data_IF_872228174838
#
_entry.id   IF_872228174838
#
_cell.length_a   1.000
_cell.length_b   1.000
_cell.length_c   1.000
_cell.angle_alpha   90.00
_cell.angle_beta   90.00
_cell.angle_gamma   90.00
#
_symmetry.space_group_name_H-M   'P 1'
#
loop_
_entity.id
_entity.type
_entity.pdbx_description
1 polymer ?
#
# COMPACT_ATOMS: atom_id res chain seq x y z
N UNK A 1 26.23 20.04 0.75
CA UNK A 1 26.16 19.46 2.02
C UNK A 1 25.63 17.96 2.13
N UNK A 2 25.99 17.50 2.98
CA UNK A 2 25.57 15.42 3.12
C UNK A 2 24.29 16.15 3.72
N UNK A 3 23.30 15.50 3.08
CA UNK A 3 21.75 15.64 4.31
C UNK A 3 21.91 14.68 5.49
N UNK A 4 22.02 14.87 6.33
CA UNK A 4 21.89 14.49 7.95
C UNK A 4 20.71 13.28 7.52
N UNK A 5 21.36 12.01 7.90
CA UNK A 5 20.50 11.01 7.43
C UNK A 5 19.31 10.77 8.48
N UNK A 6 18.26 10.80 8.23
CA UNK A 6 17.04 10.91 8.84
C UNK A 6 16.96 9.47 9.52
N UNK A 7 16.68 9.65 10.82
CA UNK A 7 15.85 8.43 11.43
C UNK A 7 14.39 8.03 10.68
N UNK A 8 13.94 7.06 10.44
CA UNK A 8 12.11 6.89 9.64
C UNK A 8 12.14 5.51 10.50
N UNK A 9 10.74 6.08 11.27
CA UNK A 9 10.18 4.62 11.63
C UNK A 9 9.10 4.11 10.60
N UNK A 10 8.82 3.01 10.88
CA UNK A 10 8.16 2.15 9.52
C UNK A 10 6.99 1.21 10.78
N UNK A 11 6.30 0.98 10.43
CA UNK A 11 5.03 0.33 11.11
C UNK A 11 4.73 -1.02 9.70
N UNK A 12 4.41 -2.05 10.05
CA UNK A 12 3.68 -3.28 8.99
C UNK A 12 4.99 -3.46 8.23
N UNK A 13 6.08 -3.21 8.91
CA UNK A 13 7.05 -3.72 7.78
C UNK A 13 7.64 -5.34 7.84
N UNK A 14 7.30 -5.75 8.40
CA UNK A 14 6.89 -7.27 7.58
C UNK A 14 5.94 -7.85 6.73
N UNK A 15 5.12 -6.86 6.45
CA UNK A 15 3.84 -6.96 6.07
C UNK A 15 4.59 -6.43 3.96
N UNK A 16 3.61 -6.45 3.02
CA UNK A 16 4.07 -5.61 1.44
C UNK A 16 4.63 -4.38 1.53
N UNK A 17 3.57 -3.35 1.87
CA UNK A 17 3.92 -2.26 1.80
C UNK A 17 5.04 -1.53 2.58
N UNK A 18 5.04 -2.23 4.17
CA UNK A 18 6.09 -1.50 4.99
C UNK A 18 7.51 -2.20 4.45
N UNK A 19 7.55 -2.72 4.40
CA UNK A 19 8.35 -3.83 3.71
C UNK A 19 9.00 -3.10 2.80
N UNK A 20 8.27 -3.22 1.57
CA UNK A 20 8.66 -2.50 0.22
C UNK A 20 9.39 -0.71 0.76
N UNK A 21 8.86 -0.12 1.44
CA UNK A 21 9.40 1.20 1.90
C UNK A 21 10.50 1.01 2.52
N UNK A 22 10.87 0.10 3.52
CA UNK A 22 11.81 -0.14 4.55
C UNK A 22 12.96 -0.17 4.31
N UNK A 23 12.68 -1.43 2.65
CA UNK A 23 13.64 -1.97 1.69
C UNK A 23 14.03 -0.39 0.83
N UNK A 24 13.53 0.24 0.11
CA UNK A 24 13.87 1.19 -0.37
C UNK A 24 14.49 2.66 0.50
N UNK A 25 14.27 2.76 2.14
CA UNK A 25 14.70 3.97 2.16
C UNK A 25 15.93 3.31 2.67
N UNK A 26 16.45 2.06 3.11
CA UNK A 26 17.80 1.50 3.24
C UNK A 26 18.71 1.71 2.21
N UNK A 27 17.72 1.26 1.09
CA UNK A 27 18.72 1.09 -0.52
C UNK A 27 19.10 2.77 -0.40
N UNK A 28 18.44 3.58 0.10
CA UNK A 28 18.89 5.19 -0.08
C UNK A 28 19.78 5.54 1.15
N UNK A 29 20.57 4.95 1.86
CA UNK A 29 21.10 5.11 2.90
C UNK A 29 20.16 5.75 4.42
N UNK A 30 19.07 5.80 4.38
CA UNK A 30 18.44 6.57 5.49
C UNK A 30 18.62 5.12 6.67
N UNK A 31 18.37 5.62 8.11
CA UNK A 31 18.16 4.97 8.99
C UNK A 31 16.87 4.75 9.15
N UNK A 32 16.52 3.35 9.49
CA UNK A 32 15.21 2.92 9.65
C UNK A 32 14.91 1.95 10.84
N UNK A 33 14.05 2.87 11.94
CA UNK A 33 13.31 1.78 12.73
C UNK A 33 11.86 0.95 12.12
N UNK A 34 12.21 -0.22 12.45
CA UNK A 34 10.70 -1.12 12.34
C UNK A 34 10.37 -1.39 13.76
N UNK A 35 8.95 -1.47 14.01
CA UNK A 35 8.24 -1.48 14.64
C UNK A 35 7.01 -2.72 14.33
N UNK A 36 7.16 -4.00 15.04
CA UNK A 36 6.84 -5.09 15.01
C UNK A 36 6.78 -5.48 16.48
N UNK A 37 5.45 -6.52 16.44
CA UNK A 37 5.27 -7.76 17.38
C UNK A 37 6.12 -8.79 17.18
N UNK A 38 6.40 -9.07 16.01
CA UNK A 38 7.00 -10.50 15.90
C UNK A 38 8.58 -10.06 15.49
N UNK A 39 9.19 -9.53 16.10
CA UNK A 39 10.69 -8.90 15.27
C UNK A 39 11.56 -9.87 14.88
N UNK A 40 11.19 -10.96 15.03
CA UNK A 40 12.10 -12.42 14.04
C UNK A 40 11.39 -12.31 12.32
N UNK A 41 10.46 -11.88 12.52
CA UNK A 41 9.68 -11.89 10.77
C UNK A 41 10.78 -10.60 10.39
N UNK A 42 10.85 -9.81 11.06
CA UNK A 42 11.93 -8.54 10.53
C UNK A 42 13.55 -8.84 10.15
N UNK A 43 13.92 -10.19 10.43
CA UNK A 43 15.28 -10.48 10.09
C UNK A 43 16.23 -9.93 8.83
N UNK A 44 15.70 -10.00 8.15
CA UNK A 44 16.01 -10.06 6.47
C UNK A 44 16.13 -8.38 6.42
N UNK A 45 15.46 -7.17 7.30
CA UNK A 45 15.37 -5.78 6.99
C UNK A 45 16.07 -5.88 7.74
N UNK A 46 16.21 -6.38 9.11
CA UNK A 46 17.61 -6.15 10.07
C UNK A 46 18.77 -6.31 10.07
N UNK A 47 19.06 -7.06 9.19
CA UNK A 47 20.41 -7.52 8.46
C UNK A 47 20.55 -6.88 6.99
N UNK A 48 19.88 -6.33 6.98
CA UNK A 48 19.56 -4.88 5.59
C UNK A 48 20.49 -3.63 6.54
N UNK A 49 20.05 -3.56 7.84
CA UNK A 49 20.69 -2.53 8.62
C UNK A 49 19.80 -2.04 9.54
N UNK A 50 18.77 -2.40 9.40
CA UNK A 50 17.41 -1.69 10.32
C UNK A 50 17.51 -2.19 11.61
N UNK A 51 16.92 -0.87 12.51
CA UNK A 51 16.82 -1.15 13.85
C UNK A 51 15.68 -1.55 14.09
N UNK A 52 15.10 -3.21 14.84
CA UNK A 52 13.81 -3.72 15.10
C UNK A 52 13.29 -3.67 16.72
N UNK A 53 12.35 -2.71 17.09
CA UNK A 53 12.13 -2.48 18.30
C UNK A 53 10.80 -3.76 17.91
N UNK A 54 10.65 -3.87 19.38
CA UNK A 54 9.17 -4.63 19.56
C UNK A 54 7.83 -3.82 20.11
N UNK A 55 7.16 -3.92 19.24
CA UNK A 55 5.57 -2.82 19.93
C UNK A 55 4.61 -3.24 18.98
N UNK A 56 3.62 -3.30 19.86
CA UNK A 56 2.13 -2.81 19.18
C UNK A 56 1.41 -1.30 19.48
N UNK A 57 0.84 -1.38 17.99
CA UNK A 57 -0.03 -0.38 17.81
C UNK A 57 -1.59 0.11 18.72
N UNK A 58 -1.59 -0.79 19.67
CA UNK A 58 -2.78 -0.72 20.73
C UNK A 58 -2.04 -0.14 21.70
N UNK A 59 -0.65 -0.21 22.06
CA UNK A 59 0.25 -0.02 23.32
C UNK A 59 0.60 1.62 22.91
N UNK A 60 0.30 2.58 23.69
CA UNK A 60 0.69 4.02 24.57
C UNK A 60 2.37 4.04 24.24
N UNK A 61 2.73 2.93 25.31
CA UNK A 61 4.24 2.75 25.64
C UNK A 61 5.03 3.01 24.97
N UNK A 62 4.46 1.48 23.73
CA UNK A 62 5.41 1.12 22.77
C UNK A 62 5.86 2.12 21.68
N UNK A 63 4.23 2.86 21.20
CA UNK A 63 4.46 3.91 20.64
C UNK A 63 5.46 5.02 20.64
N UNK A 64 5.35 5.37 22.24
CA UNK A 64 6.06 6.50 22.46
C UNK A 64 7.57 6.03 22.81
N UNK A 65 8.13 5.05 23.06
CA UNK A 65 9.36 4.20 22.62
C UNK A 65 9.60 4.33 21.35
N UNK A 66 9.02 3.55 20.60
CA UNK A 66 9.17 3.44 19.04
C UNK A 66 9.30 4.60 18.48
N UNK A 67 9.09 5.69 18.96
CA UNK A 67 8.96 7.03 18.30
C UNK A 67 10.22 7.86 18.89
N UNK A 68 10.78 6.99 19.88
CA UNK A 68 12.18 8.12 20.22
C UNK A 68 13.27 8.79 19.57
N UNK A 69 13.11 9.50 19.47
CA UNK A 69 14.45 10.50 18.19
C UNK A 69 14.03 10.33 16.73
N UNK A 70 12.87 9.58 16.36
CA UNK A 70 12.32 9.77 15.12
C UNK A 70 12.17 11.16 14.22
N UNK A 71 12.59 11.06 13.11
CA UNK A 71 12.38 12.19 12.09
C UNK A 71 11.08 12.15 11.34
N UNK A 72 10.91 10.84 11.07
CA UNK A 72 9.73 10.62 10.00
C UNK A 72 9.36 9.41 10.49
N UNK A 73 7.77 8.97 9.89
CA UNK A 73 7.28 7.57 10.18
C UNK A 73 6.02 8.03 9.07
N UNK A 74 6.33 6.15 8.29
CA UNK A 74 5.53 5.56 7.93
C UNK A 74 4.54 4.60 8.29
N UNK A 75 3.80 5.19 8.27
CA UNK A 75 2.90 4.65 9.13
C UNK A 75 1.54 3.20 8.40
N UNK A 76 0.95 2.39 8.57
CA UNK A 76 0.20 1.44 7.78
C UNK A 76 -0.61 0.74 9.27
N UNK A 77 -1.62 0.75 9.29
CA UNK A 77 -2.63 0.01 10.12
C UNK A 77 -3.12 -1.23 8.70
N UNK A 78 -4.09 -2.33 9.26
CA UNK A 78 -4.49 -2.97 8.64
C UNK A 78 -5.86 -3.42 8.94
N UNK A 79 -7.00 -3.32 7.84
CA UNK A 79 -8.15 -4.26 8.69
C UNK A 79 -8.50 -5.56 8.68
N UNK A 80 -7.00 -6.40 7.92
CA UNK A 80 -7.61 -7.75 7.66
C UNK A 80 -7.23 -8.54 9.37
N UNK A 81 -6.51 -7.78 10.11
CA UNK A 81 -5.87 -8.77 11.50
C UNK A 81 -6.93 -8.60 12.26
N UNK A 82 -7.76 -7.27 12.63
CA UNK A 82 -8.64 -7.25 13.48
C UNK A 82 -9.95 -6.18 13.33
N UNK A 83 -10.08 -6.33 12.24
CA UNK A 83 -10.86 -5.51 11.75
C UNK A 83 -11.13 -3.80 11.71
N UNK A 84 -11.51 -3.41 10.93
CA UNK A 84 -12.00 -1.87 10.45
C UNK A 84 -11.94 -1.01 11.62
N UNK A 85 -12.91 -0.98 12.93
CA UNK A 85 -12.63 -0.51 13.57
C UNK A 85 -10.99 -0.57 14.76
N UNK A 86 -10.41 -1.75 14.68
CA UNK A 86 -9.35 -1.99 15.36
C UNK A 86 -7.90 -1.15 14.23
N UNK A 87 -8.50 -0.94 13.21
CA UNK A 87 -7.36 -0.28 12.16
C UNK A 87 -7.45 1.29 12.28
N UNK A 88 -8.98 1.61 12.42
CA UNK A 88 -8.98 3.30 12.78
C UNK A 88 -8.22 3.68 13.94
N UNK A 89 -8.95 2.83 15.29
CA UNK A 89 -7.73 2.82 16.37
C UNK A 89 -6.41 2.80 16.07
N UNK A 90 -6.22 2.17 15.94
CA UNK A 90 -4.23 2.17 15.53
C UNK A 90 -3.80 3.08 14.74
N UNK A 91 -4.72 3.32 13.72
CA UNK A 91 -3.98 5.20 12.74
C UNK A 91 -4.44 5.90 13.80
N UNK A 92 -5.30 6.22 14.29
CA UNK A 92 -5.32 7.57 14.98
C UNK A 92 -4.43 7.31 16.59
N UNK A 93 -4.05 6.54 17.12
CA UNK A 93 -3.10 6.50 18.19
C UNK A 93 -2.02 6.44 17.47
N UNK A 94 -1.68 5.66 16.66
CA UNK A 94 0.02 6.49 16.34
C UNK A 94 -0.25 7.77 15.63
N UNK A 95 -0.67 8.13 14.91
CA UNK A 95 -0.93 9.62 14.63
C UNK A 95 -1.06 10.98 16.18
N UNK A 96 -1.65 10.50 16.51
CA UNK A 96 -1.73 11.41 18.03
C UNK A 96 0.10 10.84 18.65
N UNK A 97 0.10 9.57 18.79
CA UNK A 97 1.65 9.75 19.26
C UNK A 97 3.14 10.05 18.67
N UNK A 98 2.32 10.30 16.75
CA UNK A 98 3.04 10.91 16.25
C UNK A 98 3.47 12.46 16.38
N UNK A 99 2.22 13.19 16.72
CA UNK A 99 2.11 14.83 16.18
C UNK A 99 2.73 15.33 17.83
N UNK A 100 2.86 13.76 19.28
CA UNK A 100 3.19 14.47 20.51
C UNK A 100 4.44 14.21 20.39
N UNK A 101 5.34 13.48 19.54
CA UNK A 101 6.60 13.25 19.34
C UNK A 101 7.19 14.36 18.40
N UNK A 102 6.53 15.43 17.85
CA UNK A 102 6.79 16.54 17.21
C UNK A 102 7.76 15.57 16.20
N UNK A 103 7.10 14.16 15.06
CA UNK A 103 7.27 14.07 14.16
C UNK A 103 7.10 15.09 13.10
N UNK A 104 8.15 15.48 12.27
CA UNK A 104 7.95 16.30 10.87
C UNK A 104 7.80 16.16 9.86
N UNK A 105 7.50 14.61 9.51
CA UNK A 105 6.68 13.97 8.17
C UNK A 105 6.15 12.79 8.48
N UNK A 106 5.07 13.18 8.87
CA UNK A 106 4.61 11.73 8.60
C UNK A 106 3.78 11.32 7.13
N UNK A 107 3.93 10.07 6.97
CA UNK A 107 3.56 9.11 5.70
C UNK A 107 2.95 8.47 5.74
N UNK A 108 1.47 8.88 5.91
CA UNK A 108 -0.14 7.33 5.58
C UNK A 108 -0.32 6.54 4.63
N UNK A 109 -0.14 5.45 4.31
CA UNK A 109 -0.25 4.87 3.41
C UNK A 109 -1.91 4.27 4.11
N UNK A 110 -3.11 5.11 2.92
CA UNK A 110 -4.34 5.00 2.79
C UNK A 110 -4.57 4.12 1.84
N UNK A 111 -5.47 4.27 0.80
CA UNK A 111 -6.38 3.34 -0.75
C UNK A 111 -6.68 4.30 -1.61
N UNK A 112 -6.48 3.95 -2.69
CA UNK A 112 -7.13 4.66 -3.75
C UNK A 112 -8.90 5.09 -3.35
N UNK A 113 -8.59 6.37 -4.02
CA UNK A 113 -10.62 6.92 -3.85
C UNK A 113 -10.76 7.46 -2.48
N UNK A 114 -10.63 6.22 -1.22
CA UNK A 114 -10.86 6.49 -0.03
C UNK A 114 -11.64 7.98 0.49
N UNK A 115 -11.45 8.67 -0.62
CA UNK A 115 -12.41 10.64 -0.25
C UNK A 115 -13.68 11.14 -1.13
N UNK A 116 -14.24 9.55 -1.76
CA UNK A 116 -14.95 9.20 -2.55
C UNK A 116 -16.14 9.04 -1.80
N UNK A 117 -16.77 8.56 -0.94
CA UNK A 117 -17.47 8.34 -0.11
C UNK A 117 -18.18 6.90 -0.81
N UNK A 118 -17.14 6.21 -1.08
CA UNK A 118 -17.55 4.26 -1.91
C UNK A 118 -18.65 4.01 -1.15
N UNK A 119 -18.25 4.11 0.08
CA UNK A 119 -19.02 2.50 0.69
C UNK A 119 -18.30 1.47 1.19
N UNK A 120 -17.21 0.99 0.55
CA UNK A 120 -16.29 0.17 0.75
C UNK A 120 -15.82 0.31 2.31
N UNK A 121 -16.01 -0.86 3.23
CA UNK A 121 -15.83 -0.49 4.50
C UNK A 121 -14.07 -0.50 4.52
N UNK A 122 -13.01 -0.90 4.47
CA UNK A 122 -11.74 -0.52 4.27
C UNK A 122 -11.31 0.72 3.95
N UNK A 123 -11.90 1.37 2.93
CA UNK A 123 -11.69 2.57 2.23
C UNK A 123 -12.27 3.64 3.62
N UNK A 124 -13.67 3.46 4.03
CA UNK A 124 -14.42 4.06 4.72
C UNK A 124 -13.34 4.06 6.14
N UNK A 125 -12.86 3.05 6.28
CA UNK A 125 -11.95 2.98 7.79
C UNK A 125 -10.36 3.93 7.19
N UNK A 126 -9.70 3.59 6.63
CA UNK A 126 -8.79 4.25 6.17
C UNK A 126 -9.20 6.17 5.71
N UNK A 127 -9.79 6.45 5.30
CA UNK A 127 -10.58 7.79 5.07
C UNK A 127 -10.87 8.71 6.82
N UNK A 128 -11.09 7.62 7.44
CA UNK A 128 -11.31 8.24 8.88
C UNK A 128 -10.24 8.64 9.93
N UNK A 129 -9.04 7.99 9.28
CA UNK A 129 -7.85 7.69 9.91
C UNK A 129 -7.13 9.39 9.20
N UNK A 130 -7.66 9.79 7.86
CA UNK A 130 -7.08 10.20 6.42
C UNK A 130 -7.28 11.77 7.50
N UNK A 131 -8.74 11.42 7.83
CA UNK A 131 -9.54 12.74 8.38
C UNK A 131 -8.93 13.48 9.81
N UNK A 132 -8.46 12.28 10.82
CA UNK A 132 -8.16 12.84 11.58
C UNK A 132 -6.44 12.90 11.67
N UNK A 133 -5.86 12.43 11.20
CA UNK A 133 -4.51 12.97 10.73
C UNK A 133 -4.85 14.48 10.41
N UNK A 134 -5.55 15.23 9.24
CA UNK A 134 -5.39 16.50 9.11
C UNK A 134 -6.34 17.18 10.31
N UNK A 135 -7.34 16.55 11.17
CA UNK A 135 -7.79 17.16 12.14
C UNK A 135 -6.67 17.89 13.17
N UNK A 136 -6.11 17.40 13.27
CA UNK A 136 -4.94 17.09 14.23
C UNK A 136 -3.58 17.79 13.71
N UNK A 137 -3.48 18.62 12.31
CA UNK A 137 -2.60 19.18 12.30
C UNK A 137 -1.08 18.51 11.81
N UNK A 138 -0.86 17.12 11.77
CA UNK A 138 -0.16 16.67 11.40
C UNK A 138 0.80 16.61 10.07
N UNK A 139 2.04 16.96 10.13
CA UNK A 139 2.60 17.02 8.61
C UNK A 139 2.49 16.39 7.77
N UNK A 140 2.30 16.04 6.97
CA UNK A 140 1.80 14.30 6.47
C UNK A 140 1.84 14.30 4.81
N UNK A 141 2.27 13.42 4.82
CA UNK A 141 1.97 12.79 2.88
C UNK A 141 1.14 11.54 2.78
N UNK A 142 -0.21 11.40 1.85
CA UNK A 142 -1.11 10.52 2.38
C UNK A 142 -0.77 9.62 1.00
N UNK A 143 -0.14 8.65 1.01
CA UNK A 143 -0.08 7.59 -0.07
C UNK A 143 -1.45 6.88 -0.16
N UNK A 144 -2.21 6.83 -1.49
CA UNK A 144 -3.28 6.07 -1.91
C UNK A 144 -3.05 4.93 -2.81
N UNK A 145 -2.32 4.24 -2.42
CA UNK A 145 -2.23 2.84 -3.79
C UNK A 145 -3.57 2.37 -4.16
N UNK A 146 -3.80 1.79 -5.28
CA UNK A 146 -4.51 1.39 -5.59
C UNK A 146 -4.89 -0.30 -5.70
N UNK A 147 -5.12 -0.99 -6.30
CA UNK A 147 -5.17 -2.77 -6.38
C UNK A 147 -3.18 -2.72 -6.72
N UNK A 148 -2.80 -3.72 -5.93
CA UNK A 148 -1.83 -4.66 -5.98
C UNK A 148 -1.51 -5.46 -6.74
N UNK A 149 -0.62 -5.28 -8.13
CA UNK A 149 -0.14 -6.06 -8.92
C UNK A 149 0.33 -7.73 -8.37
N UNK A 150 1.10 -7.17 -7.22
CA UNK A 150 1.23 -8.65 -6.45
C UNK A 150 -0.10 -9.55 -5.96
N UNK A 151 -1.11 -8.97 -6.29
CA UNK A 151 -2.53 -9.65 -6.33
C UNK A 151 -2.58 -10.66 -6.97
N UNK A 152 -1.61 -10.45 -8.33
CA UNK A 152 -1.95 -11.80 -9.12
C UNK A 152 -0.90 -12.87 -9.09
N UNK A 153 0.30 -12.81 -7.76
CA UNK A 153 0.79 -13.92 -7.47
C UNK A 153 0.04 -14.55 -5.99
N UNK A 154 -1.22 -14.25 -5.69
CA UNK A 154 -1.61 -14.25 -4.59
C UNK A 154 -3.00 -14.85 -4.62
N UNK A 155 -3.69 -14.33 -4.13
CA UNK A 155 -5.54 -14.64 -4.36
C UNK A 155 -6.08 -14.27 -5.93
N UNK A 156 -5.55 -13.50 -6.43
CA UNK A 156 -5.93 -13.09 -8.09
C UNK A 156 -5.22 -14.08 -8.65
N UNK A 157 -4.21 -15.31 -8.46
CA UNK A 157 -3.53 -16.01 -9.11
C UNK A 157 -4.22 -16.93 -9.97
N UNK A 158 -3.94 -17.05 -11.66
CA UNK A 158 -4.64 -17.91 -12.04
C UNK A 158 -4.77 -19.13 -11.82
N UNK A 159 -5.53 -19.61 -11.96
CA UNK A 159 -5.50 -21.37 -11.55
C UNK A 159 -4.63 -22.75 -12.86
N UNK A 160 -4.43 -23.52 -12.04
CA UNK A 160 -3.90 -24.49 -12.94
C UNK A 160 -4.42 -24.31 -14.29
N UNK A 161 -5.85 -24.39 -14.31
CA UNK A 161 -6.24 -24.54 -15.82
C UNK A 161 -6.08 -23.40 -16.51
N UNK A 162 -5.40 -22.14 -16.14
CA UNK A 162 -5.46 -21.04 -16.78
C UNK A 162 -6.30 -19.79 -16.81
N UNK A 163 -7.29 -20.14 -15.66
CA UNK A 163 -8.43 -19.04 -15.38
C UNK A 163 -7.99 -17.87 -14.49
N UNK A 164 -8.13 -16.61 -14.90
CA UNK A 164 -7.99 -15.81 -14.50
C UNK A 164 -9.54 -15.32 -13.80
N UNK A 165 -9.68 -15.75 -12.42
CA UNK A 165 -11.18 -15.72 -11.82
C UNK A 165 -11.47 -14.12 -10.79
N UNK A 166 -12.31 -13.47 -11.38
CA UNK A 166 -12.00 -11.88 -10.57
C UNK A 166 -14.10 -11.70 -11.05
N UNK A 167 -14.74 -10.84 -9.83
CA UNK A 167 -16.14 -10.22 -10.32
C UNK A 167 -15.60 -9.20 -10.76
N UNK A 168 -14.92 -9.01 -11.93
CA UNK A 168 -14.69 -7.71 -12.68
C UNK A 168 -15.65 -7.80 -14.38
N UNK A 169 -16.12 -6.73 -14.46
CA UNK A 169 -16.97 -7.10 -15.85
C UNK A 169 -15.81 -7.07 -16.84
N UNK A 170 -15.76 -7.52 -17.96
CA UNK A 170 -14.54 -7.65 -19.18
C UNK A 170 -14.19 -6.40 -19.23
N UNK A 171 -14.73 -5.40 -19.73
CA UNK A 171 -14.74 -4.06 -20.31
C UNK A 171 -14.44 -3.19 -19.48
N UNK A 172 -14.33 -3.35 -17.96
CA UNK A 172 -13.58 -2.64 -16.92
C UNK A 172 -12.69 -2.79 -16.73
N UNK A 173 -11.93 -1.19 -16.99
CA UNK A 173 -10.51 -1.06 -16.27
C UNK A 173 -10.29 -1.24 -14.72
N UNK A 174 -8.77 -1.63 -14.51
CA UNK A 174 -8.64 -2.02 -13.15
C UNK A 174 -7.12 -1.17 -13.25
N UNK A 175 -7.02 -0.04 -12.74
CA UNK A 175 -5.37 0.43 -12.33
C UNK A 175 -4.92 -0.81 -10.70
N UNK A 176 -3.80 -0.45 -11.33
CA UNK A 176 -2.80 -1.17 -10.73
C UNK A 176 -1.75 -0.55 -9.98
N UNK A 177 -0.89 -0.72 -9.01
CA UNK A 177 0.20 -0.36 -8.79
C UNK A 177 1.13 -1.51 -8.35
N UNK A 178 2.88 -1.80 -8.58
CA UNK A 178 3.35 -2.60 -7.88
C UNK A 178 3.89 -1.82 -6.86
N UNK A 179 4.09 -2.81 -5.45
CA UNK A 179 4.73 -2.54 -4.39
C UNK A 179 5.94 -2.25 -4.40
N UNK A 180 6.85 -2.06 -5.25
CA UNK A 180 8.49 -1.26 -5.80
C UNK A 180 7.64 0.46 -5.56
N UNK A 181 7.04 0.81 -6.36
CA UNK A 181 6.46 1.87 -6.79
C UNK A 181 5.85 2.92 -5.69
N UNK A 182 5.32 1.91 -4.43
CA UNK A 182 4.55 2.57 -3.16
C UNK A 182 6.29 2.42 -2.53
N UNK A 183 7.55 1.37 -2.37
CA UNK A 183 8.66 1.72 -1.56
C UNK A 183 9.11 2.86 -1.90
N UNK A 184 8.82 3.48 -3.52
CA UNK A 184 9.66 3.78 -4.29
C UNK A 184 9.17 5.91 -3.73
N UNK A 185 7.63 5.74 -3.97
CA UNK A 185 6.92 7.16 -3.18
C UNK A 185 6.89 7.18 -2.29
N UNK A 186 6.82 6.11 -1.02
CA UNK A 186 7.61 6.10 0.17
C UNK A 186 8.65 6.61 0.40
N UNK A 187 9.33 5.90 0.22
CA UNK A 187 11.02 7.02 0.29
C UNK A 187 11.67 8.50 0.11
N UNK A 188 10.92 8.54 -1.48
CA UNK A 188 10.83 9.95 -1.79
C UNK A 188 10.22 10.78 -1.10
N UNK A 189 9.27 10.90 -0.36
CA UNK A 189 8.17 11.39 0.42
C UNK A 189 9.25 12.16 1.54
N UNK A 190 9.91 11.14 2.06
CA UNK A 190 10.84 11.75 2.98
C UNK A 190 12.77 12.46 2.77
N UNK A 191 12.73 12.17 1.44
CA UNK A 191 13.69 12.51 0.82
C UNK A 191 13.79 13.94 0.10
N UNK A 192 12.48 13.97 -0.21
CA UNK A 192 12.04 15.50 -1.42
C UNK A 192 11.03 16.51 -0.51
N UNK A 193 11.24 16.28 0.76
CA UNK A 193 9.80 16.29 1.68
C UNK A 193 9.26 18.05 0.96
N UNK A 194 9.78 18.68 0.20
CA UNK A 194 9.21 19.96 -0.79
C UNK A 194 8.33 19.17 -1.60
N UNK A 195 8.07 18.29 -2.55
CA UNK A 195 7.34 17.82 -3.16
C UNK A 195 5.92 17.19 -2.71
N UNK A 196 6.27 16.54 -1.62
CA UNK A 196 5.66 15.62 -0.76
C UNK A 196 4.13 16.05 0.06
N UNK A 197 5.11 16.96 1.19
CA UNK A 197 4.35 17.52 2.57
C UNK A 197 3.26 17.92 1.71
N UNK A 198 1.68 17.81 2.82
CA UNK A 198 0.51 17.97 2.24
C UNK A 198 -0.77 17.59 1.30
N UNK A 199 0.60 16.63 0.49
CA UNK A 199 -0.05 15.57 -0.53
C UNK A 199 -0.62 14.53 -0.14
N UNK A 200 -2.11 14.53 -1.11
CA UNK A 200 -2.77 13.43 -1.33
C UNK A 200 -2.93 12.75 -2.54
N UNK A 201 -2.38 11.40 -2.58
CA UNK A 201 -1.38 10.97 -3.75
C UNK A 201 -2.35 9.71 -4.18
N UNK A 202 -3.06 9.56 -5.24
CA UNK A 202 -3.74 8.22 -5.70
C UNK A 202 -2.75 7.55 -6.83
N UNK A 203 -1.81 6.36 -6.35
CA UNK A 203 -0.71 5.90 -7.18
C UNK A 203 -1.41 5.00 -7.35
N UNK A 204 -1.03 4.66 -8.96
CA UNK A 204 -0.97 3.47 -9.80
C UNK A 204 0.10 3.62 -10.56
N UNK A 205 0.09 2.52 -11.17
CA UNK A 205 1.60 2.13 -12.32
C UNK A 205 0.76 2.22 -13.69
N UNK A 206 -0.17 1.33 -14.12
CA UNK A 206 -0.68 0.61 -14.85
C UNK A 206 -2.36 0.37 -14.75
N UNK A 207 -3.51 0.34 -15.92
CA UNK A 207 -4.86 0.67 -15.78
C UNK A 207 -5.19 -0.27 -17.21
N UNK A 208 -5.51 -1.59 -16.88
CA UNK A 208 -5.92 -2.62 -17.86
C UNK A 208 -6.73 -3.30 -17.70
N UNK A 209 -7.86 -3.61 -18.47
CA UNK A 209 -8.88 -4.52 -18.44
C UNK A 209 -8.90 -6.10 -18.09
N UNK A 210 -9.00 -6.73 -17.11
CA UNK A 210 -8.61 -8.14 -17.13
C UNK A 210 -8.54 -9.07 -18.21
N UNK A 211 -9.05 -8.93 -19.50
CA UNK A 211 -8.61 -9.65 -20.41
C UNK A 211 -7.22 -9.56 -21.05
N UNK A 212 -7.31 -8.09 -20.89
CA UNK A 212 -5.51 -7.88 -21.71
C UNK A 212 -4.78 -7.90 -20.37
N UNK A 213 -4.94 -8.26 -19.05
CA UNK A 213 -4.03 -8.71 -17.97
C UNK A 213 -4.06 -10.17 -18.17
N UNK A 214 -4.70 -10.92 -18.55
CA UNK A 214 -4.83 -12.28 -18.85
C UNK A 214 -3.72 -12.58 -20.12
N UNK A 215 -3.86 -11.64 -20.80
CA UNK A 215 -2.68 -11.72 -22.30
C UNK A 215 -1.50 -11.57 -21.77
N UNK A 216 -1.19 -10.82 -21.02
CA UNK A 216 0.01 -10.31 -20.64
C UNK A 216 0.87 -11.27 -19.82
N UNK A 217 -0.18 -12.01 -18.90
CA UNK A 217 -0.18 -13.23 -17.88
C UNK A 217 0.43 -14.49 -18.82
N UNK A 218 -0.59 -14.75 -20.35
CA UNK A 218 -0.09 -15.80 -20.38
C UNK A 218 1.30 -16.24 -21.31
N UNK A 219 1.68 -14.88 -21.62
CA UNK A 219 3.12 -14.22 -22.13
C UNK A 219 4.22 -14.40 -21.12
N UNK A 220 3.66 -14.07 -20.08
CA UNK A 220 4.61 -14.40 -18.30
C UNK A 220 4.42 -15.86 -17.92
N UNK A 221 3.83 -16.43 -18.27
CA UNK A 221 3.77 -17.77 -17.61
C UNK A 221 4.18 -18.77 -18.64
N UNK A 222 4.14 -18.55 -20.21
CA UNK A 222 4.39 -19.59 -20.88
C UNK A 222 2.96 -20.39 -21.15
N UNK A 223 2.10 -20.28 -21.00
CA UNK A 223 0.56 -21.48 -20.93
C UNK A 223 -0.40 -20.06 -21.11
N UNK A 224 -1.40 -20.68 -21.83
CA UNK A 224 -3.17 -19.75 -21.72
C UNK A 224 -3.30 -19.69 -20.69
N UNK A 225 -3.79 -18.19 -20.54
CA UNK A 225 -4.57 -18.02 -19.79
C UNK A 225 -5.77 -16.76 -20.12
N UNK A 226 -6.77 -17.65 -19.42
CA UNK A 226 -8.06 -16.45 -19.71
C UNK A 226 -8.91 -15.71 -18.81
N UNK A 227 -8.94 -14.99 -19.04
CA UNK A 227 -9.91 -14.28 -17.86
C UNK A 227 -11.83 -14.60 -17.72
N UNK A 228 -11.99 -15.01 -16.81
CA UNK A 228 -13.61 -16.01 -16.27
C UNK A 228 -14.06 -14.53 -15.40
N UNK A 229 -15.40 -13.67 -15.91
CA UNK A 229 -16.02 -12.89 -14.70
C UNK A 229 -16.48 -14.00 -13.56
N UNK A 230 -16.56 -13.73 -12.55
CA UNK A 230 -16.81 -14.20 -11.38
C UNK A 230 -18.38 -13.80 -11.10
N UNK A 231 -19.45 -14.31 -11.00
CA UNK A 231 -20.86 -13.48 -10.83
C UNK A 231 -20.56 -12.36 -9.25
N UNK A 232 -20.83 -11.16 -9.57
CA UNK A 232 -20.83 -10.48 -8.44
C UNK A 232 -21.65 -11.10 -7.62
N UNK A 233 -23.12 -11.53 -7.64
CA UNK A 233 -24.17 -11.78 -6.60
C UNK A 233 -23.49 -12.84 -5.79
N UNK A 234 -22.93 -13.73 -6.09
CA UNK A 234 -21.61 -14.64 -5.66
C UNK A 234 -20.64 -14.23 -4.91
N UNK A 235 -20.64 -13.33 -4.94
CA UNK A 235 -19.02 -12.33 -4.59
C UNK A 235 -19.54 -12.69 -2.75
N UNK A 236 -20.35 -11.59 -2.52
CA UNK A 236 -20.52 -12.04 -1.21
C UNK A 236 -20.52 -13.65 -0.05
N UNK A 237 -20.98 -14.21 -0.70
CA UNK A 237 -20.92 -15.57 0.07
C UNK A 237 -19.41 -16.27 -0.15
N UNK A 238 -18.66 -15.92 -1.50
CA UNK A 238 -17.53 -16.45 -1.97
C UNK A 238 -16.21 -15.68 -0.78
N UNK A 239 -16.38 -13.88 -1.49
CA UNK A 239 -15.27 -13.25 -0.45
C UNK A 239 -15.35 -12.15 0.95
N UNK A 240 -16.56 -11.99 1.22
CA UNK A 240 -17.61 -11.30 2.08
C UNK A 240 -17.63 -10.15 1.83
N UNK A 241 -18.77 -9.23 2.22
CA UNK A 241 -19.74 -8.16 2.14
C UNK A 241 -18.29 -6.67 1.54
N UNK A 242 -17.42 -6.74 2.34
CA UNK A 242 -16.43 -5.59 2.13
C UNK A 242 -15.32 -6.03 0.63
N UNK A 243 -15.16 -7.00 0.32
CA UNK A 243 -14.27 -7.26 -0.83
C UNK A 243 -16.04 -7.28 -1.91
N UNK A 244 -17.04 -8.08 -1.63
CA UNK A 244 -17.56 -7.46 -3.00
C UNK A 244 -18.23 -6.55 -3.33
N UNK A 245 -18.48 -5.41 -2.19
CA UNK A 245 -18.98 -3.95 -1.95
C UNK A 245 -17.72 -3.23 -3.12
N UNK A 246 -16.47 -3.74 -2.71
CA UNK A 246 -15.30 -3.20 -3.68
C UNK A 246 -15.33 -3.39 -5.12
N UNK A 247 -15.64 -4.28 -5.55
CA UNK A 247 -15.50 -5.17 -6.68
C UNK A 247 -16.72 -4.50 -7.50
N UNK A 248 -18.25 -4.29 -6.68
CA UNK A 248 -19.39 -3.49 -7.55
C UNK A 248 -18.61 -2.21 -7.90
N UNK A 249 -18.47 -1.57 -6.95
CA UNK A 249 -17.73 -0.20 -6.96
C UNK A 249 -16.53 -0.38 -7.95
N UNK A 250 -16.14 -0.88 -8.08
CA UNK A 250 -14.54 -1.45 -9.38
C UNK A 250 -15.68 -1.33 -11.12
N UNK A 251 -16.56 -1.91 -10.64
CA UNK A 251 -17.30 -2.17 -11.98
C UNK A 251 -18.07 -1.15 -12.36
N UNK A 252 -19.20 -0.13 -11.71
CA UNK A 252 -19.67 0.79 -11.80
C UNK A 252 -19.11 2.07 -11.56
N UNK A 253 -17.71 2.57 -10.94
CA UNK A 253 -17.71 3.94 -10.67
C UNK A 253 -15.74 3.25 -11.19
N UNK A 254 -15.14 2.72 -10.45
CA UNK A 254 -13.62 2.51 -10.40
C UNK A 254 -12.47 3.61 -10.16
N UNK A 255 -11.65 3.47 -10.22
CA UNK A 255 -10.28 4.16 -10.08
C UNK A 255 -10.29 5.07 -11.43
N UNK A 256 -10.16 6.77 -11.11
CA UNK A 256 -9.84 7.87 -11.68
C UNK A 256 -8.88 8.45 -11.64
N UNK A 257 -7.96 7.73 -12.01
CA UNK A 257 -6.57 8.04 -12.07
C UNK A 257 -5.24 8.46 -13.62
N UNK A 258 -5.21 9.78 -13.11
CA UNK A 258 -4.35 10.38 -14.63
C UNK A 258 -2.75 10.09 -14.21
N UNK A 259 -2.43 9.00 -14.40
CA UNK A 259 -0.84 8.09 -14.63
C UNK A 259 -0.47 9.32 -15.26
N UNK A 260 -0.04 9.41 -16.26
CA UNK A 260 0.72 10.75 -16.80
C UNK A 260 1.00 11.60 -16.28
N UNK A 261 -0.02 12.33 -15.95
CA UNK A 261 0.15 13.48 -14.95
C UNK A 261 0.99 13.03 -13.61
N UNK A 262 0.86 11.75 -12.87
CA UNK A 262 1.45 11.80 -11.76
C UNK A 262 2.91 11.87 -12.06
N UNK A 263 3.25 10.83 -13.09
CA UNK A 263 4.76 10.73 -13.85
C UNK A 263 5.63 12.27 -14.14
N UNK A 264 4.81 13.07 -13.82
CA UNK A 264 5.16 14.08 -14.28
C UNK A 264 5.49 15.48 -13.19
N UNK A 265 4.22 15.23 -12.76
CA UNK A 265 4.17 15.92 -10.89
C UNK A 265 5.39 15.29 -9.98
N UNK A 266 5.96 14.53 -10.37
CA UNK A 266 6.75 13.65 -9.07
C UNK A 266 8.07 13.42 -9.87
N UNK A 267 8.11 13.47 -11.24
CA UNK A 267 9.29 12.84 -11.94
C UNK A 267 9.83 11.21 -11.76
N UNK A 268 8.71 10.77 -11.18
CA UNK A 268 8.76 9.10 -10.77
C UNK A 268 8.89 8.52 -11.77
N UNK A 269 9.66 7.60 -12.46
CA UNK A 269 9.09 6.15 -12.98
C UNK A 269 7.94 5.26 -12.19
N UNK A 270 7.05 5.18 -12.71
CA UNK A 270 5.48 3.94 -12.21
C UNK A 270 5.76 2.58 -13.34
N UNK A 271 5.97 1.36 -12.54
CA UNK A 271 5.66 0.65 -13.18
C UNK A 271 4.77 -0.08 -13.90
N UNK A 272 4.55 -0.22 -15.18
CA UNK A 272 3.69 -1.13 -15.90
C UNK A 272 3.26 -2.73 -15.83
N UNK A 273 2.31 -3.11 -15.53
CA UNK A 273 1.94 -4.47 -15.29
C UNK A 273 2.87 -5.31 -16.64
N UNK A 274 3.16 -4.97 -17.68
CA UNK A 274 4.27 -5.77 -18.87
C UNK A 274 5.57 -5.84 -18.19
N UNK A 275 5.63 -4.40 -16.97
CA UNK A 275 7.50 -4.39 -17.06
C UNK A 275 7.31 -5.49 -15.38
N UNK A 276 6.42 -5.30 -14.67
CA UNK A 276 6.03 -5.87 -13.16
C UNK A 276 6.18 -7.50 -13.51
N UNK A 277 5.37 -8.05 -14.62
CA UNK A 277 5.11 -9.35 -14.92
C UNK A 277 6.59 -10.38 -15.15
N UNK A 278 7.64 -9.04 -15.55
CA UNK A 278 8.73 -9.76 -15.80
C UNK A 278 9.87 -9.82 -15.04
N UNK A 279 9.18 -9.69 -13.61
CA UNK A 279 10.37 -9.61 -12.26
C UNK A 279 9.49 -10.46 -11.64
N UNK A 280 8.92 -11.30 -11.80
CA UNK A 280 7.89 -11.78 -10.82
C UNK A 280 8.49 -13.34 -11.30
N UNK A 281 8.75 -14.48 -10.46
CA UNK A 281 9.31 -15.87 -10.57
C UNK A 281 8.32 -16.44 -10.78
N UNK A 282 7.28 -16.81 -12.47
CA UNK A 282 6.50 -17.72 -12.16
C UNK A 282 6.24 -19.14 -12.21
N UNK A 283 7.78 -19.83 -11.91
CA UNK A 283 8.13 -21.08 -11.53
C UNK A 283 7.58 -21.21 -10.13
N UNK A 284 7.70 -20.72 -9.20
CA UNK A 284 7.03 -20.67 -7.57
C UNK A 284 5.87 -20.88 -6.95
N UNK A 285 4.88 -21.57 -7.66
CA UNK A 285 3.73 -21.46 -7.12
C UNK A 285 2.89 -22.55 -7.14
#
# INVERSE_FOLDING_TARGET
>A
MATQSKLILVTGATGQQGGAVATALLAKGQKVRLMSRTPEKAAALAKAGAEVVKGNLTNPSDLQAALRGVDGVFAMSTPFEAGMEAEVRQGIMLADAAKQAGITHYVYTSVGSAHRNTGIPHFESKWKVEQHIRQIGLPATILRPVWFMENFTTFAKPSAQGVLLLPMKPARKLAMVALKDIGAFGAAAFLRPTDFLGQAIDLAGDDLTMPETAALLTTAMGRPIHFEEFQLEQAEAAMGHDLATMFRWFNEVGYAINIPALKQQFGMPLTTFAEWIKMVDWTKG
#
